data_IF_878560040144
#
_entry.id   IF_878560040144
#
_cell.length_a   1.000
_cell.length_b   1.000
_cell.length_c   1.000
_cell.angle_alpha   90.00
_cell.angle_beta   90.00
_cell.angle_gamma   90.00
#
_symmetry.space_group_name_H-M   'P 1'
#
loop_
_entity.id
_entity.type
_entity.pdbx_description
1 polymer ?
#
# COMPACT_ATOMS: atom_id res chain seq x y z
N UNK A 1 -9.75 -19.26 3.86
CA UNK A 1 -10.33 -18.64 2.58
C UNK A 1 -9.43 -18.11 1.73
N UNK A 2 -9.42 -18.04 0.75
CA UNK A 2 -8.42 -17.68 -0.87
C UNK A 2 -7.65 -16.33 -0.14
N UNK A 3 -9.05 -15.55 -0.39
CA UNK A 3 -8.81 -14.15 -0.20
C UNK A 3 -8.36 -13.45 1.26
N UNK A 4 -8.98 -13.89 1.86
CA UNK A 4 -8.47 -13.85 3.52
C UNK A 4 -7.24 -14.06 3.99
N UNK A 5 -6.81 -15.19 2.85
CA UNK A 5 -5.24 -15.44 3.07
C UNK A 5 -4.55 -14.30 2.05
N UNK A 6 -4.96 -13.95 0.94
CA UNK A 6 -3.90 -12.46 0.36
C UNK A 6 -4.00 -12.05 1.02
N UNK A 7 -5.12 -11.52 1.48
CA UNK A 7 -5.03 -9.72 2.41
C UNK A 7 -4.10 -9.95 3.65
N UNK A 8 -4.34 -11.13 4.23
CA UNK A 8 -3.07 -11.47 5.66
C UNK A 8 -1.73 -11.64 4.77
N UNK A 9 -1.28 -12.01 3.62
CA UNK A 9 0.16 -11.85 2.68
C UNK A 9 0.17 -10.64 2.08
N UNK A 10 -0.95 -9.74 2.21
CA UNK A 10 -0.15 -8.66 1.47
C UNK A 10 -0.11 -7.70 2.61
N UNK A 11 -0.49 -7.73 3.82
CA UNK A 11 -0.81 -6.85 5.34
C UNK A 11 1.23 -7.75 5.53
N UNK A 12 1.41 -8.38 5.53
CA UNK A 12 2.82 -8.78 6.21
C UNK A 12 3.83 -8.68 5.37
N UNK A 13 3.49 -8.54 3.89
CA UNK A 13 4.34 -8.14 2.94
C UNK A 13 4.54 -6.86 1.96
N UNK A 14 3.81 -5.67 2.45
CA UNK A 14 2.92 -4.48 1.74
C UNK A 14 4.41 -3.64 1.34
N UNK A 15 5.52 -3.99 2.35
CA UNK A 15 6.78 -3.04 1.58
C UNK A 15 7.57 -3.76 1.12
N UNK A 16 7.19 -4.93 0.48
CA UNK A 16 8.36 -5.67 -0.30
C UNK A 16 7.63 -5.09 -1.75
N UNK A 17 8.60 -5.62 -2.86
CA UNK A 17 7.72 -5.71 -4.15
C UNK A 17 7.04 -6.58 -4.52
N UNK A 18 5.75 -6.61 -3.98
CA UNK A 18 5.15 -7.59 -4.73
C UNK A 18 4.79 -7.44 -6.03
N UNK A 19 4.88 -8.43 -6.71
CA UNK A 19 3.70 -8.46 -8.19
C UNK A 19 2.92 -9.40 -8.48
N UNK A 20 1.35 -9.23 -8.30
CA UNK A 20 0.10 -9.59 -8.76
C UNK A 20 0.28 -10.77 -9.09
N UNK A 21 0.62 -10.28 -10.62
CA UNK A 21 0.80 -11.62 -11.33
C UNK A 21 2.08 -12.71 -11.12
N UNK A 22 3.11 -12.92 -9.59
CA UNK A 22 3.73 -14.17 -9.20
C UNK A 22 2.83 -14.82 -8.14
N UNK A 23 2.29 -13.72 -7.58
CA UNK A 23 1.37 -14.13 -6.13
C UNK A 23 0.13 -14.93 -6.65
N UNK A 24 -0.47 -14.52 -7.99
CA UNK A 24 -1.71 -15.48 -8.23
C UNK A 24 -0.83 -16.41 -9.32
N UNK A 25 -0.33 -16.93 -9.46
CA UNK A 25 0.64 -17.50 -10.25
C UNK A 25 0.75 -19.08 -9.48
N UNK A 26 1.41 -18.42 -7.76
CA UNK A 26 1.86 -19.26 -6.97
C UNK A 26 0.85 -20.40 -6.94
N UNK A 27 -0.68 -19.36 -6.69
CA UNK A 27 -1.14 -20.32 -6.08
C UNK A 27 -2.26 -20.66 -6.86
N UNK A 28 -1.95 -21.08 -8.28
CA UNK A 28 -2.49 -21.65 -9.46
C UNK A 28 -3.73 -20.63 -9.77
N UNK A 29 -3.63 -19.80 -9.88
CA UNK A 29 -4.84 -19.10 -10.23
C UNK A 29 -4.32 -17.78 -11.29
N UNK A 30 -5.26 -17.90 -12.99
CA UNK A 30 -5.31 -16.38 -13.67
C UNK A 30 -5.03 -15.20 -12.61
N UNK A 31 -4.15 -14.29 -13.12
CA UNK A 31 -3.62 -13.48 -12.68
C UNK A 31 -5.71 -12.05 -13.43
N UNK A 32 -5.83 -12.30 -14.07
CA UNK A 32 -7.29 -11.69 -14.19
C UNK A 32 -8.47 -12.10 -13.70
N UNK A 33 -8.36 -13.33 -13.07
CA UNK A 33 -9.33 -14.14 -11.96
C UNK A 33 -9.29 -13.50 -10.99
N UNK A 34 -7.89 -13.36 -10.56
CA UNK A 34 -7.66 -13.04 -8.87
C UNK A 34 -7.83 -11.65 -8.86
N UNK A 35 -7.53 -10.77 -9.65
CA UNK A 35 -7.97 -9.65 -9.27
C UNK A 35 -9.02 -8.98 -9.59
N UNK A 36 -10.22 -9.91 -10.32
CA UNK A 36 -11.62 -9.84 -10.43
C UNK A 36 -12.24 -10.14 -9.01
N UNK A 37 -11.75 -10.63 -8.86
CA UNK A 37 -11.95 -11.75 -7.70
C UNK A 37 -12.38 -11.63 -6.54
N UNK A 38 -10.82 -10.78 -6.19
CA UNK A 38 -10.33 -10.11 -5.33
C UNK A 38 -10.93 -8.50 -4.84
N UNK A 39 -11.08 -8.00 -5.94
CA UNK A 39 -12.10 -6.62 -6.00
C UNK A 39 -13.40 -6.88 -5.69
N UNK A 40 -13.98 -8.18 -6.42
CA UNK A 40 -15.62 -8.60 -5.38
C UNK A 40 -15.39 -9.04 -4.18
N UNK A 41 -14.66 -9.22 -3.92
CA UNK A 41 -14.25 -9.99 -1.78
C UNK A 41 -14.20 -8.59 -1.23
N UNK A 42 -13.32 -7.75 -1.62
CA UNK A 42 -12.45 -6.54 -0.71
C UNK A 42 -13.28 -5.30 -0.70
N UNK A 43 -14.07 -5.04 -2.38
CA UNK A 43 -13.97 -3.59 -2.55
C UNK A 43 -13.27 -3.05 -3.52
N UNK A 44 -11.61 -3.67 -3.41
CA UNK A 44 -10.70 -2.68 -4.14
C UNK A 44 -9.89 -4.10 -4.83
N UNK A 45 -9.27 -3.90 -5.78
CA UNK A 45 -7.87 -3.91 -6.52
C UNK A 45 -7.36 -4.61 -5.57
N UNK A 46 -6.11 -5.62 -5.73
CA UNK A 46 -5.14 -5.81 -4.85
C UNK A 46 -4.36 -5.04 -4.91
N UNK A 47 -3.62 -4.58 -5.93
CA UNK A 47 -2.87 -2.72 -5.55
C UNK A 47 -3.62 -2.29 -4.92
N UNK A 48 -4.76 -1.91 -5.45
CA UNK A 48 -5.71 -0.54 -4.54
C UNK A 48 -5.00 -0.91 -3.10
N UNK A 49 -5.58 -2.41 -2.67
CA UNK A 49 -5.26 -2.38 -1.25
C UNK A 49 -4.09 -2.65 -1.00
N UNK A 50 -3.14 -2.72 -1.39
CA UNK A 50 -1.28 -2.67 -1.33
C UNK A 50 -1.06 -1.47 -0.84
N UNK A 51 -1.65 -0.58 -1.56
CA UNK A 51 -1.74 0.89 -1.76
C UNK A 51 -1.98 1.58 -0.39
N UNK A 52 -3.45 1.64 -0.12
CA UNK A 52 -3.84 1.90 1.22
C UNK A 52 -3.39 1.09 2.15
N UNK A 53 -2.42 0.25 2.69
CA UNK A 53 -2.03 -0.46 3.93
C UNK A 53 -0.58 0.80 3.97
N UNK A 54 0.07 0.44 2.65
CA UNK A 54 1.32 1.78 2.76
C UNK A 54 0.99 3.01 3.15
N UNK A 55 0.30 3.84 2.62
CA UNK A 55 -0.35 4.59 3.21
C UNK A 55 -0.82 4.99 4.56
N UNK A 56 -1.30 3.75 4.69
CA UNK A 56 -2.20 4.13 6.27
C UNK A 56 -0.63 3.77 7.56
N UNK A 57 0.33 2.93 7.02
CA UNK A 57 1.18 2.85 7.49
C UNK A 57 2.72 3.94 7.36
N UNK A 58 2.18 4.83 6.56
CA UNK A 58 3.23 6.30 6.09
C UNK A 58 2.22 7.31 7.07
N UNK A 59 1.37 7.04 6.88
CA UNK A 59 0.65 8.34 8.11
C UNK A 59 0.82 7.90 9.54
N UNK A 60 0.72 6.71 9.92
CA UNK A 60 1.03 6.14 11.36
C UNK A 60 2.24 6.58 11.30
N UNK A 61 3.66 6.52 10.43
CA UNK A 61 5.30 7.12 10.79
C UNK A 61 5.22 8.40 10.88
N UNK A 62 4.34 9.09 10.16
CA UNK A 62 4.27 10.59 9.76
C UNK A 62 3.80 11.54 11.72
N UNK A 63 2.85 10.42 12.03
CA UNK A 63 2.48 10.86 13.23
C UNK A 63 3.63 10.44 14.61
N UNK A 64 4.05 9.67 14.52
CA UNK A 64 4.54 8.85 15.38
C UNK A 64 6.53 9.13 15.22
N UNK A 65 6.84 9.69 14.38
CA UNK A 65 8.12 9.69 14.10
C UNK A 65 9.03 10.83 13.88
N UNK A 66 10.13 11.36 13.66
CA UNK A 66 10.03 12.14 12.88
C UNK A 66 11.69 11.93 11.96
N UNK A 67 11.46 10.72 10.95
CA UNK A 67 11.81 10.38 10.26
C UNK A 67 10.95 11.42 8.99
N UNK A 68 12.37 11.38 8.07
CA UNK A 68 12.48 11.93 6.45
C UNK A 68 10.93 11.55 5.85
N UNK A 69 10.63 12.25 4.97
CA UNK A 69 9.35 12.02 4.39
C UNK A 69 9.99 11.33 3.24
N UNK A 70 11.25 11.31 2.86
CA UNK A 70 12.31 10.51 2.22
C UNK A 70 12.11 8.67 2.60
N UNK A 71 12.55 9.12 4.27
CA UNK A 71 12.83 7.79 4.52
C UNK A 71 11.62 6.83 4.68
N UNK A 72 10.32 7.27 5.06
CA UNK A 72 8.84 6.88 5.12
C UNK A 72 8.66 6.09 4.07
N UNK A 73 8.66 7.10 3.18
CA UNK A 73 8.23 6.41 1.31
C UNK A 73 9.41 5.15 1.37
N UNK A 74 10.56 5.10 1.34
CA UNK A 74 11.10 3.98 1.75
C UNK A 74 10.92 2.56 2.20
N UNK A 75 10.38 3.17 3.82
CA UNK A 75 10.12 2.26 5.03
C UNK A 75 8.73 1.28 4.28
N UNK A 76 8.10 1.67 3.80
CA UNK A 76 6.52 1.46 3.49
C UNK A 76 6.30 0.75 1.97
N UNK A 77 7.73 1.06 1.09
CA UNK A 77 8.07 0.32 -0.16
C UNK A 77 7.81 1.15 -0.98
N UNK A 78 8.45 2.30 -1.85
CA UNK A 78 8.43 3.38 -2.04
C UNK A 78 9.74 4.07 -2.59
N UNK A 79 10.52 3.45 -3.74
CA UNK A 79 11.98 3.84 -3.68
C UNK A 79 11.53 5.04 -4.12
N UNK A 80 10.56 5.60 -5.09
CA UNK A 80 10.85 6.87 -5.56
C UNK A 80 10.00 8.31 -4.72
N UNK A 81 10.30 8.57 -4.05
CA UNK A 81 9.37 9.71 -3.24
C UNK A 81 8.40 10.51 -3.75
N UNK A 82 8.80 11.38 -4.82
CA UNK A 82 7.65 11.83 -5.37
C UNK A 82 6.28 11.25 -5.88
N UNK A 83 6.53 9.80 -6.12
CA UNK A 83 5.23 8.94 -6.38
C UNK A 83 4.71 8.57 -5.22
N UNK A 84 5.36 8.67 -4.35
CA UNK A 84 5.01 8.55 -2.70
C UNK A 84 3.76 9.50 -2.62
N UNK A 85 4.70 10.84 -2.47
CA UNK A 85 3.81 12.07 -1.87
C UNK A 85 2.40 12.29 -2.59
N UNK A 86 2.34 11.86 -4.10
CA UNK A 86 1.42 12.10 -5.12
C UNK A 86 0.35 10.79 -4.53
N UNK A 87 0.63 9.81 -4.36
CA UNK A 87 -0.16 8.65 -3.80
C UNK A 87 -0.80 8.93 -2.84
N UNK A 88 0.19 9.80 -1.65
CA UNK A 88 -0.33 10.08 -0.63
C UNK A 88 -1.23 11.52 -0.36
N UNK A 89 -1.12 12.06 -1.15
CA UNK A 89 -2.00 13.00 -1.43
C UNK A 89 -3.42 13.06 -2.12
N UNK A 90 -3.53 12.13 -3.53
CA UNK A 90 -4.29 11.33 -3.68
C UNK A 90 -5.33 10.97 -2.82
N UNK A 91 -4.67 10.22 -1.28
CA UNK A 91 -5.45 9.59 -0.56
C UNK A 91 -6.44 10.24 0.28
N UNK A 92 -5.23 11.48 0.85
CA UNK A 92 -5.31 11.87 2.01
C UNK A 92 -5.60 13.43 1.70
N UNK A 93 -5.55 14.03 0.86
CA UNK A 93 -6.07 15.31 0.17
C UNK A 93 -4.97 16.45 0.85
N UNK A 94 -3.89 15.62 1.05
CA UNK A 94 -2.63 16.52 1.62
C UNK A 94 -1.13 16.14 1.35
N UNK A 95 0.05 16.65 0.75
CA UNK A 95 0.85 16.22 0.93
C UNK A 95 1.40 15.65 2.38
N UNK A 96 2.40 14.54 2.32
CA UNK A 96 3.11 14.02 3.07
C UNK A 96 3.65 15.39 4.42
N UNK A 97 4.31 16.17 3.73
CA UNK A 97 4.98 17.49 4.43
C UNK A 97 3.95 18.44 5.34
N UNK A 98 3.00 18.48 4.72
CA UNK A 98 1.26 18.91 4.92
C UNK A 98 0.28 18.62 5.57
N UNK A 99 0.70 16.88 5.92
CA UNK A 99 0.06 16.41 7.10
C UNK A 99 0.32 16.83 8.28
N UNK A 100 2.08 16.54 7.97
CA UNK A 100 2.63 16.47 9.59
C UNK A 100 2.60 17.69 9.91
N UNK A 101 2.29 19.07 9.69
CA UNK A 101 2.35 20.00 10.03
C UNK A 101 1.19 20.57 10.42
N UNK A 102 -0.06 19.96 9.96
CA UNK A 102 -1.40 20.29 10.46
C UNK A 102 -1.35 19.04 12.08
N UNK A 103 -0.27 18.62 12.33
CA UNK A 103 -0.26 17.51 13.38
C UNK A 103 0.45 18.49 14.94
N UNK A 104 1.05 19.72 14.48
CA UNK A 104 1.80 20.59 15.37
C UNK A 104 0.83 21.67 15.64
#
# INVERSE_FOLDING_TARGET
MLFRSAASYFNENYNRDIKIEEYASSRGMSVSWFIRNFKKFTGTTPMQFITSIRITNAQMLLETTNYAVNEIARIVGYDNPLYFSRLFHKQKGCSPSEYRKLLK
#
